data_IF_800270953168
#
_entry.id   IF_800270953168
#
_cell.length_a   1.000
_cell.length_b   1.000
_cell.length_c   1.000
_cell.angle_alpha   90.00
_cell.angle_beta   90.00
_cell.angle_gamma   90.00
#
_symmetry.space_group_name_H-M   'P 1'
#
loop_
_entity.id
_entity.type
_entity.pdbx_description
1 polymer ?
#
# COMPACT_ATOMS: atom_id res chain seq x y z
N UNK A 1 -2.46 15.12 -33.75
CA UNK A 1 -1.83 15.39 -32.07
C UNK A 1 -1.70 16.91 -32.00
N UNK A 2 -2.80 17.59 -30.44
CA UNK A 2 -3.01 18.76 -30.27
C UNK A 2 -1.56 19.02 -29.61
N UNK A 3 -1.11 20.30 -29.71
CA UNK A 3 0.32 20.47 -29.35
C UNK A 3 -0.16 21.24 -27.94
N UNK A 4 1.00 20.55 -27.18
CA UNK A 4 0.39 21.61 -25.50
C UNK A 4 2.14 22.39 -25.60
N UNK A 5 2.30 23.11 -24.92
CA UNK A 5 3.27 24.36 -24.79
C UNK A 5 3.44 23.59 -23.22
N UNK A 6 4.90 23.42 -23.46
CA UNK A 6 5.62 23.20 -21.76
C UNK A 6 6.68 24.05 -21.98
N UNK A 7 6.51 24.76 -20.32
CA UNK A 7 8.13 25.30 -20.34
C UNK A 7 8.65 24.61 -18.99
N UNK A 8 10.26 25.39 -19.62
CA UNK A 8 11.54 24.53 -18.53
C UNK A 8 12.46 25.36 -18.72
N UNK A 9 12.57 25.63 -16.99
CA UNK A 9 13.32 26.26 -15.70
C UNK A 9 14.51 25.34 -15.86
N UNK A 10 15.89 26.53 -16.05
CA UNK A 10 17.26 26.44 -16.49
C UNK A 10 17.55 26.26 -15.10
N UNK A 11 16.96 26.83 -13.87
CA UNK A 11 17.82 26.49 -12.78
C UNK A 11 16.77 25.76 -12.03
N UNK A 12 15.86 25.22 -11.96
CA UNK A 12 15.45 24.23 -10.99
C UNK A 12 15.61 22.83 -12.16
N UNK A 13 15.66 23.23 -13.41
CA UNK A 13 15.72 21.87 -14.02
C UNK A 13 14.38 21.17 -14.40
N UNK A 14 13.61 22.11 -14.07
CA UNK A 14 12.08 21.54 -14.11
C UNK A 14 11.35 21.95 -15.28
N UNK A 15 10.17 21.12 -15.74
CA UNK A 15 9.27 20.92 -16.68
C UNK A 15 7.99 21.41 -15.99
N UNK A 16 7.03 22.62 -16.45
CA UNK A 16 5.99 23.20 -15.87
C UNK A 16 4.57 23.41 -17.28
N UNK A 17 3.52 23.26 -16.61
CA UNK A 17 2.28 24.29 -17.64
C UNK A 17 2.58 25.90 -17.80
N UNK A 18 1.61 25.64 -18.82
CA UNK A 18 1.78 27.38 -18.65
C UNK A 18 0.38 27.81 -17.54
N UNK A 19 0.73 29.00 -17.00
CA UNK A 19 -0.54 29.70 -16.11
C UNK A 19 -1.39 29.79 -16.96
N UNK A 20 -2.72 29.39 -15.84
CA UNK A 20 -3.89 29.81 -16.61
C UNK A 20 -4.64 28.73 -17.39
N UNK A 21 -3.39 27.40 -17.34
CA UNK A 21 -4.05 26.45 -18.20
C UNK A 21 -5.09 25.49 -17.70
N UNK A 22 -6.21 25.53 -18.21
CA UNK A 22 -7.16 24.69 -17.70
C UNK A 22 -7.36 23.25 -17.80
N UNK A 23 -7.71 22.61 -16.52
CA UNK A 23 -7.87 21.21 -16.56
C UNK A 23 -8.53 20.51 -16.77
N UNK A 24 -9.13 20.40 -18.15
CA UNK A 24 -9.75 19.20 -18.59
C UNK A 24 -8.82 17.99 -18.61
N UNK A 25 -10.21 16.57 -18.64
CA UNK A 25 -8.89 15.24 -18.14
C UNK A 25 -7.92 14.96 -18.81
N UNK A 26 -7.64 15.29 -20.44
CA UNK A 26 -6.67 15.09 -20.95
C UNK A 26 -5.31 15.68 -20.16
N UNK A 27 -5.70 16.80 -19.71
CA UNK A 27 -4.51 17.72 -19.03
C UNK A 27 -4.09 17.59 -17.76
N UNK A 28 -4.77 16.80 -17.18
CA UNK A 28 -4.73 16.19 -15.74
C UNK A 28 -3.63 15.06 -15.72
N UNK A 29 -3.99 14.15 -16.72
CA UNK A 29 -2.24 13.05 -17.16
C UNK A 29 -1.38 14.22 -18.01
N UNK A 30 -1.37 14.75 -18.53
CA UNK A 30 -0.15 15.50 -18.74
C UNK A 30 0.15 16.18 -17.72
N UNK A 31 -0.49 16.49 -16.61
CA UNK A 31 0.49 17.15 -15.65
C UNK A 31 1.36 16.20 -14.67
N UNK A 32 0.36 14.66 -14.24
CA UNK A 32 0.81 14.00 -13.62
C UNK A 32 2.52 13.27 -14.25
N UNK A 33 2.42 13.38 -15.71
CA UNK A 33 3.55 12.35 -16.86
C UNK A 33 4.86 13.98 -16.67
N UNK A 34 4.24 15.13 -16.11
CA UNK A 34 4.99 16.31 -16.10
C UNK A 34 5.93 16.34 -14.60
N UNK A 35 4.95 15.63 -14.12
CA UNK A 35 5.79 16.06 -12.48
C UNK A 35 6.36 14.13 -12.57
N UNK A 36 5.77 13.15 -12.96
CA UNK A 36 7.21 12.03 -13.18
C UNK A 36 8.15 12.26 -13.68
N UNK A 37 8.37 12.92 -14.99
CA UNK A 37 9.37 13.16 -15.29
C UNK A 37 10.65 14.41 -14.54
N UNK A 38 9.91 15.10 -14.16
CA UNK A 38 10.63 16.33 -12.78
C UNK A 38 11.45 15.27 -11.90
N UNK A 39 10.74 14.16 -11.13
CA UNK A 39 10.97 13.10 -10.37
C UNK A 39 12.24 12.80 -10.94
N UNK A 40 11.96 11.58 -12.07
CA UNK A 40 13.20 11.17 -12.41
C UNK A 40 14.17 11.68 -13.10
N UNK A 41 14.08 13.27 -13.40
CA UNK A 41 15.39 14.08 -13.98
C UNK A 41 16.17 14.21 -12.34
N UNK A 42 15.12 14.86 -11.78
CA UNK A 42 16.10 15.18 -10.21
C UNK A 42 16.57 14.38 -9.37
N UNK A 43 16.29 12.96 -9.81
CA UNK A 43 17.06 11.80 -9.27
C UNK A 43 17.92 11.48 -10.34
N UNK A 44 18.03 11.68 -11.24
CA UNK A 44 19.37 11.44 -12.19
C UNK A 44 20.09 12.02 -12.18
N UNK A 45 20.13 13.90 -12.23
CA UNK A 45 20.80 14.63 -11.43
C UNK A 45 21.62 14.30 -9.98
N UNK A 46 20.75 14.15 -8.94
CA UNK A 46 21.36 14.25 -7.64
C UNK A 46 22.23 12.59 -7.66
N UNK A 47 22.15 11.71 -8.85
CA UNK A 47 22.88 10.35 -8.64
C UNK A 47 24.25 10.75 -9.66
N UNK A 48 24.24 11.99 -9.93
CA UNK A 48 25.56 12.34 -10.93
C UNK A 48 25.81 11.50 -11.75
N UNK A 49 25.31 10.31 -12.74
CA UNK A 49 25.24 9.48 -13.83
C UNK A 49 24.07 9.60 -14.49
N UNK A 50 24.96 9.64 -16.51
CA UNK A 50 23.50 9.71 -17.14
C UNK A 50 22.94 8.64 -16.89
N UNK A 51 23.35 7.77 -16.82
CA UNK A 51 22.61 6.22 -16.64
C UNK A 51 22.96 5.75 -15.73
N UNK A 52 21.33 5.78 -15.12
CA UNK A 52 20.98 5.11 -13.84
C UNK A 52 22.24 3.65 -13.93
N UNK A 53 22.31 3.07 -12.59
CA UNK A 53 22.47 1.89 -12.57
C UNK A 53 21.67 0.50 -12.98
N UNK A 54 21.92 -0.82 -13.34
CA UNK A 54 20.90 -1.54 -13.15
C UNK A 54 20.04 -2.27 -11.73
N UNK A 55 19.17 -2.21 -11.88
CA UNK A 55 18.33 -2.54 -10.64
C UNK A 55 18.71 -3.84 -9.63
N UNK A 56 19.65 -4.04 -9.37
CA UNK A 56 20.11 -5.56 -8.98
C UNK A 56 20.20 -4.90 -7.49
N UNK A 57 20.02 -6.21 -6.75
CA UNK A 57 20.30 -6.97 -5.32
C UNK A 57 21.96 -5.61 -4.79
N UNK A 58 22.68 -5.84 -5.19
CA UNK A 58 23.79 -5.14 -4.92
C UNK A 58 23.95 -3.39 -5.20
N UNK A 59 23.21 -2.96 -5.99
CA UNK A 59 22.53 -1.94 -6.43
C UNK A 59 21.45 -1.16 -5.30
N UNK A 60 20.81 -1.91 -4.67
CA UNK A 60 19.35 -2.04 -3.59
C UNK A 60 20.54 -1.15 -2.00
N UNK A 61 19.99 0.01 -2.15
CA UNK A 61 20.08 0.83 -0.92
C UNK A 61 20.09 0.25 0.62
N UNK A 62 21.01 -0.70 0.98
CA UNK A 62 20.93 -1.22 2.05
C UNK A 62 21.15 -0.43 3.62
N UNK A 63 21.66 0.95 3.45
CA UNK A 63 21.65 1.65 4.67
C UNK A 63 20.06 1.80 4.86
N UNK A 64 19.48 2.60 3.81
CA UNK A 64 18.22 2.75 4.08
C UNK A 64 17.10 1.49 4.77
N UNK A 65 17.32 0.49 4.17
CA UNK A 65 16.60 -1.11 4.63
C UNK A 65 17.08 -0.63 6.15
N UNK A 66 18.45 -0.44 6.52
CA UNK A 66 18.80 -0.72 7.88
C UNK A 66 17.92 0.09 8.60
N UNK A 67 17.37 1.44 8.11
CA UNK A 67 16.84 2.51 8.88
C UNK A 67 14.72 2.40 8.74
N UNK A 68 14.86 1.40 7.23
CA UNK A 68 13.47 1.01 7.47
C UNK A 68 12.74 -0.25 8.54
N UNK A 69 14.27 -1.31 8.55
CA UNK A 69 14.23 -2.00 9.61
C UNK A 69 13.48 -1.56 10.66
N UNK A 70 14.88 -0.42 11.39
CA UNK A 70 14.54 -0.41 12.86
C UNK A 70 13.18 0.32 12.97
N UNK A 71 12.64 1.50 11.84
CA UNK A 71 11.11 2.03 11.74
C UNK A 71 10.07 1.04 12.02
N UNK A 72 9.99 -0.61 11.28
CA UNK A 72 9.19 -1.48 11.28
C UNK A 72 9.47 -1.87 13.15
N UNK A 73 10.42 -1.92 13.46
CA UNK A 73 10.88 -2.87 14.88
C UNK A 73 10.19 -1.67 16.12
N UNK A 74 10.54 -0.52 15.89
CA UNK A 74 9.49 0.32 16.65
C UNK A 74 8.03 0.22 16.34
N UNK A 75 7.48 0.26 15.45
CA UNK A 75 6.00 -0.11 15.09
C UNK A 75 5.61 -1.60 15.64
N UNK A 76 6.28 -2.55 15.30
CA UNK A 76 5.66 -3.89 15.79
C UNK A 76 6.33 -3.78 17.82
N UNK A 77 6.96 -3.17 18.64
CA UNK A 77 7.41 -2.48 19.58
C UNK A 77 5.63 -1.73 20.18
N UNK A 78 5.56 -0.99 19.70
CA UNK A 78 4.43 -0.44 19.89
C UNK A 78 3.10 -1.28 19.96
N UNK A 79 2.49 -2.40 18.94
CA UNK A 79 2.21 -2.96 18.83
C UNK A 79 1.78 -4.00 19.85
N UNK A 80 3.36 -4.22 20.04
CA UNK A 80 3.21 -5.94 21.69
C UNK A 80 2.46 -5.24 22.78
N UNK A 81 2.96 -3.38 22.89
CA UNK A 81 2.00 -2.70 24.03
C UNK A 81 0.74 -2.66 24.07
N UNK A 82 0.55 -2.56 23.06
CA UNK A 82 -1.07 -2.52 22.96
C UNK A 82 -1.16 -0.96 22.55
N UNK A 83 -0.47 -0.64 22.25
CA UNK A 83 -0.20 1.33 21.92
C UNK A 83 -0.56 0.62 20.29
N UNK A 84 -1.75 0.58 19.81
CA UNK A 84 -2.22 0.28 18.30
C UNK A 84 -1.90 1.27 17.00
N UNK A 85 -2.98 2.59 17.73
CA UNK A 85 -2.57 3.69 17.11
C UNK A 85 -1.34 4.47 17.11
N UNK A 86 -0.28 3.87 17.50
CA UNK A 86 0.99 4.89 17.57
C UNK A 86 2.24 3.70 16.62
N UNK A 87 1.78 2.90 16.85
CA UNK A 87 2.16 1.55 16.00
C UNK A 87 1.78 1.98 14.29
N UNK A 88 0.26 1.82 14.48
CA UNK A 88 0.09 2.20 12.71
C UNK A 88 0.55 3.80 12.23
N UNK A 89 0.64 4.46 13.15
CA UNK A 89 1.78 5.96 12.69
C UNK A 89 3.11 5.85 12.43
N UNK A 90 3.91 4.80 13.30
CA UNK A 90 5.09 3.99 12.73
C UNK A 90 4.99 3.73 11.63
N UNK A 91 3.98 2.72 11.52
CA UNK A 91 4.36 1.95 10.19
C UNK A 91 4.04 3.29 9.12
N UNK A 92 3.08 3.86 9.58
CA UNK A 92 2.87 5.28 8.25
C UNK A 92 4.19 5.70 8.24
N UNK A 93 5.12 6.05 8.76
CA UNK A 93 6.01 6.74 8.70
C UNK A 93 7.03 5.98 8.25
N UNK A 94 7.30 4.46 7.95
CA UNK A 94 8.04 3.99 7.49
C UNK A 94 7.60 3.00 6.29
N UNK A 95 6.58 3.48 5.51
CA UNK A 95 5.93 3.64 4.30
C UNK A 95 6.05 5.02 3.73
N UNK A 96 6.15 6.08 4.59
CA UNK A 96 6.64 7.16 3.37
C UNK A 96 8.00 7.19 3.24
N UNK A 97 8.56 6.75 4.11
CA UNK A 97 10.03 6.16 4.40
C UNK A 97 10.50 5.66 2.73
N UNK A 98 9.93 4.52 2.59
CA UNK A 98 9.71 3.51 1.23
C UNK A 98 9.65 4.14 0.26
N UNK A 99 8.42 5.00 0.09
CA UNK A 99 7.62 5.52 -1.30
C UNK A 99 9.16 6.80 -1.71
N UNK A 100 9.92 7.00 -0.55
CA UNK A 100 11.03 7.98 -0.93
C UNK A 100 12.26 7.34 -1.44
N UNK A 101 11.85 6.08 -1.48
CA UNK A 101 13.36 5.64 -2.32
C UNK A 101 13.45 6.09 -3.67
N UNK A 102 14.71 6.01 -4.40
CA UNK A 102 14.89 6.12 -5.34
C UNK A 102 14.63 5.04 -6.85
N UNK A 103 13.79 5.24 -7.80
CA UNK A 103 12.73 5.07 -8.71
C UNK A 103 13.63 4.11 -9.84
N UNK A 104 15.00 4.18 -9.63
CA UNK A 104 15.94 3.17 -10.22
C UNK A 104 16.35 1.98 -9.37
N UNK A 105 15.96 1.59 -8.30
CA UNK A 105 16.28 0.70 -7.25
C UNK A 105 15.16 -0.31 -7.70
N UNK A 106 15.56 -1.52 -7.61
CA UNK A 106 15.15 -2.78 -7.50
C UNK A 106 13.92 -2.92 -6.96
N UNK A 107 12.54 -2.93 -7.56
CA UNK A 107 11.39 -2.65 -7.43
C UNK A 107 11.09 -4.25 -6.04
N UNK A 108 11.51 -5.13 -6.40
CA UNK A 108 11.15 -6.31 -5.77
C UNK A 108 11.82 -6.14 -4.01
N UNK A 109 12.74 -5.53 -3.58
CA UNK A 109 12.80 -5.34 -2.43
C UNK A 109 12.23 -4.34 -1.95
N UNK A 110 11.73 -3.25 -2.58
CA UNK A 110 10.69 -1.95 -2.13
C UNK A 110 9.02 -2.87 -1.94
N UNK A 111 8.84 -3.73 -2.57
CA UNK A 111 7.74 -4.43 -2.57
C UNK A 111 7.57 -5.53 -1.45
N UNK A 112 9.19 -6.02 -0.78
CA UNK A 112 8.71 -6.82 0.16
C UNK A 112 9.00 -5.93 1.56
N UNK A 113 9.54 -4.79 1.65
CA UNK A 113 9.07 -4.13 2.82
C UNK A 113 8.17 -3.35 2.98
N UNK A 114 7.47 -2.74 2.06
CA UNK A 114 6.14 -2.43 1.21
C UNK A 114 5.05 -3.15 2.00
N UNK A 115 5.03 -4.55 2.01
CA UNK A 115 4.24 -5.51 2.34
C UNK A 115 4.19 -5.46 3.53
N UNK A 116 5.42 -5.75 4.30
CA UNK A 116 5.71 -6.14 6.21
C UNK A 116 4.78 -4.67 6.64
N UNK A 117 5.10 -3.89 6.07
CA UNK A 117 4.74 -2.41 6.40
C UNK A 117 2.90 -2.40 6.65
N UNK A 118 2.33 -2.82 5.35
CA UNK A 118 0.79 -2.69 5.53
C UNK A 118 0.03 -3.45 5.78
N UNK A 119 0.62 -5.19 5.93
CA UNK A 119 0.28 -5.77 6.75
C UNK A 119 0.20 -5.97 8.28
N UNK A 120 0.99 -5.17 8.81
CA UNK A 120 1.10 -4.33 10.41
C UNK A 120 0.56 -3.39 10.27
N UNK A 121 0.63 -2.30 9.81
CA UNK A 121 -0.58 -1.33 9.67
C UNK A 121 -2.00 -1.91 9.48
N UNK A 122 -1.86 -2.81 8.23
CA UNK A 122 -4.11 -3.19 8.47
C UNK A 122 -4.04 -3.78 9.89
N UNK A 123 -3.37 -4.53 10.42
CA UNK A 123 -3.39 -5.37 12.18
C UNK A 123 -3.81 -3.92 12.83
N UNK A 124 -2.59 -3.00 12.72
CA UNK A 124 -2.99 -2.28 14.00
C UNK A 124 -4.34 -0.94 13.43
N UNK A 125 -4.78 -0.98 12.75
CA UNK A 125 -5.93 -0.67 11.95
C UNK A 125 -7.13 -1.57 12.60
N UNK A 126 -7.22 -2.74 12.56
CA UNK A 126 -8.05 -3.49 12.55
C UNK A 126 -8.16 -3.61 14.16
N UNK A 127 -6.94 -3.34 15.10
CA UNK A 127 -7.24 -3.26 16.75
C UNK A 127 -7.97 -1.89 16.86
N UNK A 128 -7.67 -0.83 16.26
CA UNK A 128 -8.29 0.76 16.73
C UNK A 128 -9.82 0.75 16.27
N UNK A 129 -10.09 -0.47 15.41
CA UNK A 129 -11.69 -0.76 14.61
C UNK A 129 -11.56 0.40 13.51
N UNK A 130 -10.21 0.97 13.11
CA UNK A 130 -10.55 1.71 11.40
C UNK A 130 -10.38 1.01 10.36
N UNK A 131 -11.99 0.37 10.28
CA UNK A 131 -12.05 -0.79 9.36
C UNK A 131 -11.69 -0.47 7.64
N UNK A 132 -12.01 0.91 7.53
CA UNK A 132 -11.86 1.56 6.32
C UNK A 132 -10.33 1.63 6.05
N UNK A 133 -9.04 2.30 6.73
CA UNK A 133 -8.24 2.59 6.13
C UNK A 133 -7.31 0.22 6.68
N UNK A 134 -7.63 -0.22 7.77
CA UNK A 134 -7.28 -1.29 7.23
C UNK A 134 -7.86 -2.41 5.71
N UNK A 135 -9.20 -1.98 5.15
CA UNK A 135 -9.64 -2.75 4.24
C UNK A 135 -8.83 -1.97 3.02
N UNK A 136 -8.23 -0.81 3.27
CA UNK A 136 -7.40 -0.24 1.97
C UNK A 136 -5.82 -0.88 2.13
N UNK A 137 -5.34 -0.94 3.21
CA UNK A 137 -4.23 -1.50 2.70
C UNK A 137 -4.44 -3.20 2.77
N UNK A 138 -5.30 -4.34 2.99
CA UNK A 138 -5.41 -5.00 2.82
C UNK A 138 -5.63 -4.93 1.23
N UNK A 139 -6.39 -4.60 0.91
CA UNK A 139 -6.76 -4.85 -0.55
C UNK A 139 -5.33 -4.36 -1.51
N UNK A 140 -4.79 -3.11 -1.14
CA UNK A 140 -4.14 -2.93 -1.69
C UNK A 140 -2.42 -4.31 -2.23
N UNK A 141 -2.50 -4.32 -0.59
CA UNK A 141 -1.76 -6.01 -0.59
C UNK A 141 -2.68 -7.07 -1.63
N UNK A 142 -3.56 -7.27 -1.94
CA UNK A 142 -3.88 -8.47 -2.51
C UNK A 142 -3.84 -7.70 -4.14
N UNK A 143 -4.08 -6.64 -4.46
CA UNK A 143 -3.61 -5.85 -5.76
C UNK A 143 -2.23 -5.73 -6.30
N UNK A 144 -1.33 -5.92 -5.08
CA UNK A 144 -0.01 -6.38 -5.07
C UNK A 144 0.08 -7.87 -5.77
N UNK A 145 -1.03 -8.93 -5.86
CA UNK A 145 -0.57 -10.06 -5.75
C UNK A 145 -0.34 -10.72 -4.86
N UNK A 146 -0.17 -10.41 -4.01
CA UNK A 146 0.51 -10.88 -2.72
C UNK A 146 -0.87 -11.87 -1.81
N UNK A 147 -1.49 -12.93 -2.85
CA UNK A 147 -2.38 -13.65 -2.12
C UNK A 147 -2.09 -14.56 -1.30
N UNK A 148 -2.46 -14.01 -0.08
CA UNK A 148 -2.19 -14.99 1.20
C UNK A 148 -3.26 -15.44 2.10
N UNK A 149 -3.36 -16.79 2.53
CA UNK A 149 -4.80 -16.55 3.76
C UNK A 149 -5.05 -15.65 4.54
N UNK A 150 -3.81 -14.98 5.33
CA UNK A 150 -3.64 -14.06 6.14
C UNK A 150 -3.88 -12.48 5.40
N UNK A 151 -3.91 -12.50 4.01
CA UNK A 151 -4.51 -11.41 3.35
C UNK A 151 -5.96 -11.33 3.16
N UNK A 152 -6.67 -12.28 2.76
CA UNK A 152 -7.98 -12.39 2.48
C UNK A 152 -8.32 -12.16 3.89
N UNK A 153 -8.07 -13.26 4.96
CA UNK A 153 -8.51 -13.10 6.46
C UNK A 153 -8.96 -11.15 7.32
N UNK A 154 -7.65 -10.84 6.32
CA UNK A 154 -7.21 -9.23 6.99
C UNK A 154 -8.81 -8.43 6.09
N UNK A 155 -8.58 -8.16 5.06
CA UNK A 155 -9.51 -8.04 4.50
C UNK A 155 -11.14 -8.33 4.23
N UNK A 156 -11.54 -9.22 5.10
CA UNK A 156 -12.69 -10.14 5.21
C UNK A 156 -12.82 -9.73 6.40
N UNK A 157 -11.91 -9.79 7.24
CA UNK A 157 -12.32 -9.10 8.60
C UNK A 157 -12.63 -7.58 8.93
N UNK A 158 -12.03 -6.68 7.63
CA UNK A 158 -12.45 -5.40 7.88
C UNK A 158 -13.43 -5.28 6.89
N UNK A 159 -14.18 -5.78 5.70
CA UNK A 159 -15.53 -6.38 5.19
C UNK A 159 -16.48 -6.60 6.06
N UNK A 160 -16.33 -7.55 6.64
CA UNK A 160 -17.11 -7.88 8.02
C UNK A 160 -17.88 -6.95 9.14
N UNK A 161 -16.64 -6.31 9.36
CA UNK A 161 -16.95 -4.89 10.51
C UNK A 161 -17.65 -3.69 9.60
N UNK A 162 -17.17 -3.32 8.13
CA UNK A 162 -17.98 -2.47 7.24
C UNK A 162 -19.55 -3.10 6.80
N UNK A 163 -20.11 -4.09 7.02
CA UNK A 163 -21.44 -4.42 6.85
C UNK A 163 -21.18 -5.05 5.73
N UNK A 164 -20.33 -5.33 5.06
CA UNK A 164 -19.91 -5.84 4.03
C UNK A 164 -19.99 -7.51 4.12
N UNK A 165 -20.84 -8.28 4.16
CA UNK A 165 -21.13 -9.71 4.85
C UNK A 165 -20.56 -10.34 3.44
N UNK A 166 -21.32 -10.37 2.54
CA UNK A 166 -20.84 -10.88 1.11
C UNK A 166 -19.56 -10.93 1.03
N UNK A 167 -19.35 -10.15 0.42
CA UNK A 167 -17.26 -9.85 0.10
C UNK A 167 -16.59 -10.39 1.34
N UNK A 168 -17.25 -10.21 2.24
CA UNK A 168 -16.09 -10.75 3.49
C UNK A 168 -16.26 -12.23 3.46
N UNK A 169 -17.50 -13.08 2.79
CA UNK A 169 -18.04 -14.70 2.85
C UNK A 169 -16.94 -14.94 1.63
N UNK A 170 -16.46 -13.98 0.74
CA UNK A 170 -16.44 -14.21 -0.87
C UNK A 170 -14.60 -13.99 -0.01
N UNK A 171 -14.26 -12.85 0.71
CA UNK A 171 -12.90 -13.06 0.83
C UNK A 171 -12.19 -14.38 1.68
N UNK A 172 -13.26 -14.93 2.99
CA UNK A 172 -12.45 -15.82 3.74
C UNK A 172 -12.80 -17.24 2.79
N UNK A 173 -13.74 -17.66 1.78
CA UNK A 173 -13.67 -18.54 1.16
C UNK A 173 -12.39 -18.92 0.34
N UNK A 174 -12.40 -17.51 -0.41
CA UNK A 174 -10.86 -17.24 -1.05
C UNK A 174 -9.71 -17.44 -0.39
N UNK A 175 -9.68 -17.12 0.92
CA UNK A 175 -8.26 -17.33 1.66
C UNK A 175 -8.13 -19.29 2.29
N UNK A 176 -9.39 -19.33 2.20
CA UNK A 176 -9.73 -21.16 2.49
C UNK A 176 -9.11 -22.06 1.28
N UNK A 177 -9.35 -21.55 0.07
CA UNK A 177 -8.91 -21.72 -1.45
C UNK A 177 -7.10 -22.02 -1.02
N UNK A 178 -6.53 -21.44 -0.29
CA UNK A 178 -5.11 -21.36 -0.22
C UNK A 178 -4.57 -22.20 0.94
N UNK A 179 -5.19 -22.11 2.06
CA UNK A 179 -5.38 -22.87 3.31
C UNK A 179 -6.28 -23.57 3.73
N UNK A 180 -6.99 -24.65 3.51
CA UNK A 180 -8.39 -25.14 3.66
C UNK A 180 -8.61 -25.68 5.18
N UNK A 181 -7.23 -26.08 5.73
CA UNK A 181 -7.40 -26.07 7.34
C UNK A 181 -7.10 -24.50 8.34
N UNK A 182 -6.96 -23.57 8.08
CA UNK A 182 -7.12 -22.75 8.14
C UNK A 182 -8.28 -22.33 9.67
N UNK A 183 -7.80 -22.83 10.63
CA UNK A 183 -8.96 -22.52 11.88
C UNK A 183 -9.49 -20.93 11.93
N UNK A 184 -8.54 -20.09 11.52
CA UNK A 184 -9.25 -18.54 11.84
C UNK A 184 -10.14 -17.90 10.76
N UNK A 185 -9.70 -18.77 9.27
CA UNK A 185 -10.35 -18.25 8.50
C UNK A 185 -11.91 -19.11 8.58
N UNK A 186 -11.92 -20.49 8.68
CA UNK A 186 -12.82 -21.22 9.05
C UNK A 186 -13.83 -20.35 9.85
N UNK A 187 -13.33 -19.87 11.17
CA UNK A 187 -13.92 -19.36 12.66
C UNK A 187 -14.52 -18.45 12.05
N UNK A 188 -13.90 -17.02 10.98
CA UNK A 188 -14.49 -16.11 11.22
C UNK A 188 -15.75 -15.97 9.59
N UNK A 189 -15.61 -17.46 8.69
CA UNK A 189 -16.63 -17.81 7.80
C UNK A 189 -17.75 -18.39 8.35
N UNK A 190 -17.57 -19.28 9.74
CA UNK A 190 -18.85 -19.66 9.95
C UNK A 190 -19.52 -18.09 10.98
N UNK A 191 -18.96 -17.22 11.48
CA UNK A 191 -19.54 -16.01 12.38
C UNK A 191 -20.19 -15.13 11.13
N UNK A 192 -19.48 -15.11 9.62
CA UNK A 192 -19.89 -14.02 8.58
C UNK A 192 -21.34 -14.53 7.82
N UNK A 193 -21.32 -15.80 8.15
CA UNK A 193 -22.46 -16.55 7.54
C UNK A 193 -24.21 -16.60 8.74
N UNK A 194 -23.69 -17.18 9.77
CA UNK A 194 -24.57 -16.67 11.13
C UNK A 194 -24.75 -15.58 10.62
N UNK A 195 -23.86 -13.94 10.61
CA UNK A 195 -24.35 -12.71 10.20
C UNK A 195 -25.15 -12.88 9.16
N UNK A 196 -25.08 -13.25 8.03
CA UNK A 196 -26.15 -13.19 6.49
C UNK A 196 -27.04 -13.63 6.88
N UNK A 197 -27.55 -14.79 7.46
CA UNK A 197 -28.75 -15.24 8.05
C UNK A 197 -30.00 -14.42 8.84
N UNK A 198 -29.33 -13.91 9.85
CA UNK A 198 -29.43 -12.64 11.09
C UNK A 198 -30.39 -11.64 9.76
N UNK A 199 -29.46 -11.17 8.89
CA UNK A 199 -29.78 -10.21 8.12
C UNK A 199 -31.24 -10.78 6.99
N UNK A 200 -31.32 -11.65 6.79
CA UNK A 200 -31.92 -12.25 5.54
C UNK A 200 -33.44 -12.61 5.96
N UNK A 201 -33.73 -12.91 8.05
CA UNK A 201 -34.67 -13.03 8.70
C UNK A 201 -34.81 -14.62 8.58
N UNK A 202 -34.05 -15.65 8.03
CA UNK A 202 -33.93 -16.95 8.08
C UNK A 202 -34.09 -17.64 9.17
N UNK A 203 -34.01 -17.09 10.68
CA UNK A 203 -33.58 -17.30 12.04
C UNK A 203 -35.45 -18.44 12.11
N UNK A 204 -34.82 -20.03 11.27
CA UNK A 204 -36.19 -20.86 11.72
C UNK A 204 -35.96 -21.39 13.77
#
# INVERSE_FOLDING_TARGET
>A
MSEVAVNYDSKTKKLSLPKGTEFGPDLSALKLEIDQLNTLTQEIISQGSDVPPAPTPDNFNKDLSKMIKKMYEGGVQSFKIGKFEESARQFTIGIEMINRRPKFESFQGTIQELSLFLMSRTDAYLRTKDYIKAFNDADFLLNMQLNTPDNFLRRGVANFFLGNYEAARSDYQRGLTFDENNERLQKELNICLDKILEENGDYL
#
